data_IF_182760944303
#
_entry.id   IF_182760944303
#
_cell.length_a   1.000
_cell.length_b   1.000
_cell.length_c   1.000
_cell.angle_alpha   90.00
_cell.angle_beta   90.00
_cell.angle_gamma   90.00
#
_symmetry.space_group_name_H-M   'P 1'
#
loop_
_entity.id
_entity.type
_entity.pdbx_description
1 polymer ?
#
# COMPACT_ATOMS: atom_id res chain seq x y z
N UNK A 1 -13.93 -3.25 -17.59
CA UNK A 1 -12.53 -3.31 -16.21
C UNK A 1 -12.85 -2.52 -14.80
N UNK A 2 -12.41 -2.86 -14.07
CA UNK A 2 -12.62 -2.64 -12.42
C UNK A 2 -11.68 -1.90 -12.23
N UNK A 3 -11.35 -0.26 -12.05
CA UNK A 3 -10.46 0.48 -12.54
C UNK A 3 -9.99 0.39 -10.67
N UNK A 4 -9.04 0.43 -10.39
CA UNK A 4 -8.25 0.20 -9.44
C UNK A 4 -8.08 1.71 -8.70
N UNK A 5 -8.25 2.15 -7.61
CA UNK A 5 -8.48 3.50 -6.89
C UNK A 5 -7.02 3.99 -6.18
N UNK A 6 -5.94 4.96 -7.05
CA UNK A 6 -5.01 4.94 -6.43
C UNK A 6 -5.05 6.08 -5.57
N UNK A 7 -4.18 6.02 -4.30
CA UNK A 7 -4.44 7.20 -3.46
C UNK A 7 -3.37 7.90 -3.53
N UNK A 8 -3.67 8.95 -4.62
CA UNK A 8 -3.20 10.19 -4.45
C UNK A 8 -2.87 11.46 -3.41
N UNK A 9 -1.82 10.59 -2.68
CA UNK A 9 -1.08 11.83 -1.91
C UNK A 9 -0.96 13.33 -2.11
N UNK A 10 -2.01 14.31 -2.13
CA UNK A 10 -2.47 15.68 -2.58
C UNK A 10 -1.32 16.44 -2.32
N UNK A 11 0.21 17.04 -2.16
CA UNK A 11 1.05 17.57 -1.87
C UNK A 11 1.28 18.49 -2.91
N UNK A 12 0.47 20.14 -3.39
CA UNK A 12 0.74 21.08 -4.23
C UNK A 12 1.72 21.73 -3.34
N UNK A 13 2.91 21.14 -4.17
CA UNK A 13 3.73 22.34 -4.47
C UNK A 13 5.35 21.53 -5.27
N UNK A 14 6.07 22.06 -5.91
CA UNK A 14 7.80 21.81 -6.59
C UNK A 14 7.35 20.61 -7.71
N UNK A 15 6.88 20.82 -8.65
CA UNK A 15 7.98 20.66 -10.04
C UNK A 15 9.11 20.41 -9.76
N UNK A 16 9.55 18.69 -9.32
CA UNK A 16 11.02 18.86 -9.27
C UNK A 16 11.38 18.51 -10.69
N UNK A 17 12.04 19.39 -11.39
CA UNK A 17 12.85 19.47 -12.86
C UNK A 17 13.78 18.91 -12.52
N UNK A 18 13.96 18.00 -11.44
CA UNK A 18 15.12 17.39 -11.19
C UNK A 18 15.36 15.83 -12.18
N UNK A 19 16.81 15.89 -13.20
CA UNK A 19 16.60 14.09 -13.64
C UNK A 19 16.54 13.41 -13.39
N UNK A 20 15.46 12.47 -13.44
CA UNK A 20 15.07 10.31 -12.63
C UNK A 20 16.65 10.18 -12.40
N UNK A 21 16.86 9.61 -11.69
CA UNK A 21 18.67 9.41 -11.12
C UNK A 21 18.57 7.72 -11.93
N UNK A 22 19.76 7.16 -12.38
CA UNK A 22 19.94 5.92 -12.89
C UNK A 22 19.09 5.06 -12.11
N UNK A 23 19.50 5.21 -10.86
CA UNK A 23 18.60 4.05 -10.33
C UNK A 23 16.66 3.89 -10.10
N UNK A 24 16.53 5.17 -10.52
CA UNK A 24 14.87 5.21 -10.46
C UNK A 24 14.47 5.16 -11.75
N UNK A 25 15.41 5.08 -13.01
CA UNK A 25 15.21 5.12 -14.48
C UNK A 25 14.91 3.29 -14.45
N UNK A 26 15.80 2.72 -13.34
CA UNK A 26 15.82 1.21 -14.08
C UNK A 26 14.38 0.60 -12.99
N UNK A 27 14.26 1.19 -12.39
CA UNK A 27 12.84 0.72 -11.47
C UNK A 27 11.95 1.35 -11.67
N UNK A 28 11.40 2.14 -12.88
CA UNK A 28 10.67 2.38 -13.57
C UNK A 28 10.21 1.68 -15.21
N UNK A 29 11.94 0.95 -15.69
CA UNK A 29 11.59 0.05 -16.62
C UNK A 29 11.61 -1.14 -16.27
N UNK A 30 11.59 -1.76 -15.01
CA UNK A 30 10.80 -3.15 -14.19
C UNK A 30 9.54 -2.85 -13.88
N UNK A 31 8.86 -1.39 -13.26
CA UNK A 31 7.64 -1.09 -13.04
C UNK A 31 6.75 -1.32 -14.54
N UNK A 32 7.45 -0.71 -16.16
CA UNK A 32 6.57 -1.05 -16.73
C UNK A 32 6.38 -2.39 -17.17
N UNK A 33 6.98 -3.59 -17.15
CA UNK A 33 6.78 -5.03 -17.13
C UNK A 33 6.05 -5.41 -16.29
N UNK A 34 6.16 -5.41 -15.05
CA UNK A 34 5.75 -6.01 -13.58
C UNK A 34 5.05 -5.50 -12.71
N UNK A 35 4.19 -4.13 -13.38
CA UNK A 35 2.75 -3.30 -13.06
C UNK A 35 1.82 -4.20 -12.05
N UNK A 36 1.28 -5.53 -12.54
CA UNK A 36 0.69 -6.34 -12.71
C UNK A 36 1.48 -6.57 -11.21
N UNK A 37 2.11 -6.81 -10.80
CA UNK A 37 2.87 -7.82 -9.36
C UNK A 37 3.13 -6.43 -8.74
N UNK A 38 2.18 -6.17 -8.07
CA UNK A 38 2.52 -4.24 -7.39
C UNK A 38 1.75 -4.86 -6.39
N UNK A 39 2.32 -4.05 -4.84
CA UNK A 39 2.09 -4.68 -3.79
C UNK A 39 2.07 -2.78 -2.97
N UNK A 40 0.66 -2.97 -2.08
CA UNK A 40 0.61 -1.27 -1.62
C UNK A 40 1.10 -1.77 0.38
N UNK A 41 2.04 -0.55 0.89
CA UNK A 41 2.42 -1.29 2.08
C UNK A 41 0.88 -1.33 3.20
N UNK A 42 0.64 -1.91 4.24
CA UNK A 42 -0.70 -1.81 4.97
C UNK A 42 0.23 -1.83 6.54
N UNK A 43 -0.40 -1.74 7.71
CA UNK A 43 0.04 -1.83 8.98
C UNK A 43 1.26 -2.46 9.32
N UNK A 44 0.94 -3.97 9.33
CA UNK A 44 2.16 -4.81 9.33
C UNK A 44 2.27 -5.97 8.37
N UNK A 45 1.74 -5.63 6.67
CA UNK A 45 1.72 -6.60 5.63
C UNK A 45 1.52 -5.38 4.39
N UNK A 46 1.22 -6.00 3.12
CA UNK A 46 1.02 -5.53 1.99
C UNK A 46 0.39 -6.03 1.31
N UNK A 47 -0.32 -5.11 0.54
CA UNK A 47 -1.57 -5.55 -0.12
C UNK A 47 -1.12 -5.38 -1.62
N UNK A 48 -1.55 -6.62 -2.23
CA UNK A 48 -1.13 -6.86 -3.76
C UNK A 48 -2.40 -5.87 -4.10
N UNK A 49 -2.21 -5.38 -5.24
CA UNK A 49 -3.45 -3.86 -6.07
C UNK A 49 -4.21 -4.86 -6.62
N UNK A 50 -4.04 -5.92 -7.35
CA UNK A 50 -5.00 -6.39 -8.34
C UNK A 50 -5.89 -7.62 -7.79
N UNK A 51 -5.35 -8.51 -6.66
CA UNK A 51 -6.03 -9.52 -5.86
C UNK A 51 -5.96 -9.10 -4.94
N UNK A 52 -6.28 -8.08 -3.84
CA UNK A 52 -6.04 -7.25 -2.82
C UNK A 52 -5.52 -8.74 -1.64
N UNK A 53 -4.63 -9.56 -2.05
CA UNK A 53 -4.56 -10.12 -1.10
C UNK A 53 -3.17 -10.12 -0.49
N UNK A 54 -3.23 -10.95 0.81
CA UNK A 54 -2.14 -9.90 2.02
C UNK A 54 -1.05 -10.94 1.81
N UNK A 55 0.22 -10.39 1.71
CA UNK A 55 1.47 -10.68 1.11
C UNK A 55 2.50 -9.89 2.39
N UNK A 56 3.73 -10.88 2.33
CA UNK A 56 4.95 -10.17 3.35
C UNK A 56 6.19 -10.02 2.41
N UNK A 57 7.11 -9.17 3.01
CA UNK A 57 8.60 -9.14 2.47
C UNK A 57 9.09 -10.31 2.77
N UNK A 58 9.90 -11.19 2.05
CA UNK A 58 10.20 -11.95 2.55
C UNK A 58 11.94 -12.05 3.32
N UNK A 59 12.12 -12.54 4.22
CA UNK A 59 13.16 -12.54 5.72
C UNK A 59 14.50 -12.09 4.61
N UNK A 60 14.76 -12.61 3.66
CA UNK A 60 15.68 -12.52 3.02
C UNK A 60 16.12 -11.56 2.25
N UNK A 61 15.01 -10.49 2.43
CA UNK A 61 14.99 -9.50 1.04
C UNK A 61 15.32 -8.47 2.10
N UNK A 62 16.62 -7.51 0.71
CA UNK A 62 17.36 -5.80 1.74
C UNK A 62 16.62 -5.42 1.95
N UNK A 63 14.66 -5.61 1.77
CA UNK A 63 13.83 -4.67 2.09
C UNK A 63 12.83 -5.07 3.10
N UNK A 64 13.48 -5.60 3.83
CA UNK A 64 12.37 -6.48 4.99
C UNK A 64 12.63 -5.83 6.13
N UNK A 65 13.40 -4.82 6.28
CA UNK A 65 13.49 -3.88 7.41
C UNK A 65 12.69 -2.56 7.29
N UNK A 66 13.15 -2.35 5.31
CA UNK A 66 12.40 -1.35 5.18
C UNK A 66 10.89 -0.96 4.71
N UNK A 67 10.16 -0.31 5.28
CA UNK A 67 8.44 -0.31 4.93
C UNK A 67 8.49 1.35 4.38
N UNK A 68 8.87 0.44 2.73
CA UNK A 68 8.43 1.35 1.88
C UNK A 68 6.81 1.49 1.41
N UNK A 69 6.10 2.70 0.84
CA UNK A 69 4.62 2.65 0.70
C UNK A 69 4.38 1.64 -0.37
N UNK A 70 5.04 1.83 -1.79
CA UNK A 70 4.85 0.88 -2.38
C UNK A 70 5.89 -0.40 -3.40
N UNK A 71 5.62 -1.53 -3.69
CA UNK A 71 6.60 -2.15 -4.34
C UNK A 71 6.29 -2.97 -5.42
N UNK A 72 7.06 -3.45 -6.38
CA UNK A 72 7.11 -4.62 -7.11
C UNK A 72 7.95 -5.54 -6.72
N UNK A 73 6.94 -6.69 -6.82
CA UNK A 73 7.22 -8.11 -6.85
C UNK A 73 7.59 -9.02 -7.52
N UNK A 74 8.91 -9.82 -8.29
CA UNK A 74 8.56 -10.71 -9.16
C UNK A 74 8.05 -11.68 -8.82
N UNK A 75 8.13 -12.73 -7.70
CA UNK A 75 7.20 -13.56 -7.53
C UNK A 75 6.36 -13.81 -6.18
N UNK A 76 5.61 -14.52 -5.96
CA UNK A 76 4.94 -14.71 -4.23
C UNK A 76 5.27 -16.25 -4.44
N UNK A 77 6.07 -16.67 -3.02
CA UNK A 77 6.16 -17.96 -2.45
C UNK A 77 5.32 -18.21 -1.33
N UNK A 78 4.35 -19.58 -1.51
CA UNK A 78 3.54 -19.62 -0.10
C UNK A 78 4.18 -20.61 0.43
N UNK A 79 4.36 -20.46 1.99
CA UNK A 79 5.19 -21.08 2.34
C UNK A 79 3.69 -21.22 4.07
N UNK A 80 4.43 -20.78 5.27
CA UNK A 80 2.91 -20.32 6.23
C UNK A 80 2.36 -19.08 6.14
N UNK A 81 3.01 -18.21 5.39
CA UNK A 81 2.61 -17.04 5.27
C UNK A 81 3.20 -16.71 3.61
N UNK A 82 2.42 -16.16 2.44
CA UNK A 82 2.80 -15.52 1.36
C UNK A 82 3.81 -14.53 1.50
N UNK A 83 4.57 -14.42 0.86
CA UNK A 83 6.00 -14.01 1.00
C UNK A 83 6.19 -13.94 -0.58
N UNK A 84 6.57 -12.14 -0.79
CA UNK A 84 6.89 -11.82 -1.73
C UNK A 84 8.76 -11.95 -2.15
N UNK A 85 9.15 -12.00 -3.27
CA UNK A 85 10.53 -12.33 -3.38
C UNK A 85 11.15 -11.38 -4.23
N UNK A 86 12.18 -11.13 -4.54
CA UNK A 86 13.01 -9.77 -5.58
C UNK A 86 11.85 -8.98 -5.71
N UNK A 87 12.18 -7.96 -4.80
CA UNK A 87 11.56 -6.59 -4.94
C UNK A 87 11.99 -5.15 -5.02
N UNK A 88 11.50 -3.96 -5.70
CA UNK A 88 12.05 -2.73 -5.31
C UNK A 88 10.89 -1.75 -5.46
N UNK A 89 11.02 -0.84 -4.47
CA UNK A 89 10.26 -0.06 -3.52
C UNK A 89 10.08 0.50 -5.64
N UNK A 90 9.00 1.33 -6.09
CA UNK A 90 8.19 2.13 -6.80
C UNK A 90 7.81 3.67 -6.77
N UNK A 91 7.76 4.49 -7.53
CA UNK A 91 6.80 5.25 -7.31
C UNK A 91 5.73 5.28 -7.50
N UNK A 92 4.26 5.41 -7.01
CA UNK A 92 2.66 5.64 -7.18
C UNK A 92 2.53 6.14 -8.45
N UNK A 93 3.09 7.33 -9.05
CA UNK A 93 3.05 7.94 -10.17
C UNK A 93 2.99 7.13 -11.44
N UNK A 94 4.06 5.99 -11.51
CA UNK A 94 4.71 5.52 -12.47
C UNK A 94 3.43 4.57 -12.85
N UNK A 95 2.82 3.40 -11.80
CA UNK A 95 2.18 2.60 -12.23
C UNK A 95 0.69 3.60 -13.22
N UNK A 96 0.28 5.08 -12.63
CA UNK A 96 -0.67 5.38 -13.19
C UNK A 96 -0.09 6.18 -14.72
N UNK A 97 1.12 6.31 -14.68
CA UNK A 97 1.74 6.61 -16.19
C UNK A 97 1.94 5.22 -17.29
N UNK A 98 2.31 4.38 -16.64
CA UNK A 98 2.81 2.64 -17.50
C UNK A 98 1.44 2.50 -17.60
N UNK A 99 0.51 2.25 -17.22
CA UNK A 99 -0.44 1.25 -17.21
C UNK A 99 -1.99 2.22 -16.43
N UNK A 100 -2.36 3.05 -17.53
CA UNK A 100 -3.54 3.91 -17.17
C UNK A 100 -4.45 3.59 -17.37
N UNK A 101 -4.90 2.33 -18.28
CA UNK A 101 -5.89 1.20 -18.72
C UNK A 101 -6.09 0.63 -17.77
N UNK A 102 -4.96 0.43 -16.58
CA UNK A 102 -5.47 -0.37 -15.16
C UNK A 102 -5.94 0.23 -14.00
N UNK A 103 -4.85 1.46 -13.36
CA UNK A 103 -4.56 1.94 -12.66
C UNK A 103 -5.47 3.69 -12.89
N UNK A 104 -6.37 3.76 -11.90
CA UNK A 104 -7.08 5.16 -12.22
C UNK A 104 -6.84 6.27 -10.89
N UNK A 105 -6.30 6.81 -10.83
CA UNK A 105 -6.17 8.50 -9.49
C UNK A 105 -7.20 8.16 -9.05
N UNK A 106 -6.99 8.03 -7.71
CA UNK A 106 -8.72 8.29 -6.88
C UNK A 106 -8.93 9.55 -6.79
N UNK A 107 -9.99 9.62 -6.99
CA UNK A 107 -10.33 11.62 -6.95
C UNK A 107 -11.30 11.40 -5.81
N UNK A 108 -10.73 12.00 -4.74
CA UNK A 108 -10.57 11.82 -3.24
C UNK A 108 -12.55 12.86 -2.89
N UNK A 109 -13.26 13.33 -4.16
CA UNK A 109 -14.33 13.67 -4.04
C UNK A 109 -15.72 12.54 -3.97
N UNK A 110 -14.90 11.61 -4.77
CA UNK A 110 -15.96 10.57 -5.04
C UNK A 110 -16.17 8.82 -4.62
N UNK A 111 -15.06 8.40 -4.70
CA UNK A 111 -14.61 6.68 -4.45
C UNK A 111 -14.38 6.88 -2.94
N UNK A 112 -13.52 7.84 -2.29
CA UNK A 112 -12.82 7.42 -0.91
C UNK A 112 -13.45 7.74 0.14
N UNK A 113 -15.06 8.41 -0.15
CA UNK A 113 -15.99 8.51 0.93
C UNK A 113 -16.45 7.12 1.49
N UNK A 114 -16.79 6.36 0.46
CA UNK A 114 -17.38 4.83 0.87
C UNK A 114 -16.16 3.86 1.56
N UNK A 115 -15.11 4.02 1.48
CA UNK A 115 -13.57 3.01 2.05
C UNK A 115 -14.23 3.98 3.50
N UNK A 116 -13.90 4.65 3.58
CA UNK A 116 -13.13 5.85 4.74
C UNK A 116 -14.78 5.73 5.76
N UNK A 117 -15.55 5.56 5.17
CA UNK A 117 -17.00 5.68 6.08
C UNK A 117 -17.03 4.42 6.56
N UNK A 118 -16.26 3.44 6.40
CA UNK A 118 -16.75 1.92 7.36
C UNK A 118 -15.32 1.72 7.87
N UNK A 119 -14.08 2.23 8.00
CA UNK A 119 -12.78 2.27 8.57
C UNK A 119 -13.14 2.48 10.28
N UNK A 120 -13.10 1.12 10.85
CA UNK A 120 -13.14 1.48 12.46
C UNK A 120 -12.28 1.67 12.86
N UNK A 121 -11.80 2.98 13.50
CA UNK A 121 -10.69 3.25 14.63
C UNK A 121 -10.52 2.30 15.74
N UNK A 122 -9.60 1.56 16.28
CA UNK A 122 -9.57 1.35 17.23
C UNK A 122 -8.24 2.20 18.54
N UNK A 123 -8.73 2.38 19.67
CA UNK A 123 -7.85 3.11 20.82
C UNK A 123 -6.64 2.32 20.70
N UNK A 124 -5.75 3.19 20.46
CA UNK A 124 -4.36 2.11 21.68
C UNK A 124 -4.53 1.29 22.57
N UNK A 125 -3.85 0.07 22.67
CA UNK A 125 -3.86 -0.78 23.77
C UNK A 125 -3.40 -0.06 24.83
N UNK A 126 -3.70 -0.23 25.98
CA UNK A 126 -3.38 0.23 27.46
C UNK A 126 -3.73 -0.92 28.24
N UNK A 127 -2.46 -1.83 28.56
CA UNK A 127 -1.75 -2.51 29.54
C UNK A 127 -2.97 -2.73 30.77
N UNK A 128 -2.71 -1.86 31.18
CA UNK A 128 -3.87 -1.41 32.77
C UNK A 128 -5.77 -1.60 32.37
N UNK A 129 -6.08 -1.74 31.27
CA UNK A 129 -7.65 -1.56 31.41
C UNK A 129 -7.36 -3.24 30.95
N UNK A 130 -8.55 -3.61 32.11
CA UNK A 130 -8.94 -5.07 32.18
C UNK A 130 -9.73 -5.69 30.63
N UNK A 131 -10.58 -4.75 29.79
CA UNK A 131 -11.05 -4.69 28.99
C UNK A 131 -10.84 -4.01 27.74
N UNK A 132 -10.64 -4.12 26.40
CA UNK A 132 -10.30 -3.27 25.50
C UNK A 132 -11.48 -1.79 24.92
N UNK A 133 -12.50 -2.48 25.89
CA UNK A 133 -13.75 -1.62 25.11
C UNK A 133 -14.80 -1.10 26.54
N UNK A 134 -13.56 -0.92 27.75
CA UNK A 134 -14.12 0.02 28.81
C UNK A 134 -14.36 1.12 28.56
N UNK A 135 -13.89 1.70 27.76
CA UNK A 135 -13.58 3.79 27.24
C UNK A 135 -15.52 3.71 26.45
N UNK A 136 -16.10 2.40 25.79
CA UNK A 136 -17.04 2.59 25.21
C UNK A 136 -18.06 2.96 26.26
N UNK A 137 -18.78 3.85 25.76
CA UNK A 137 -20.05 4.59 26.49
C UNK A 137 -21.27 3.81 26.71
N UNK A 138 -21.46 2.92 25.56
CA UNK A 138 -22.23 2.08 26.10
C UNK A 138 -21.61 0.74 27.54
N UNK A 139 -20.40 0.92 27.59
CA UNK A 139 -20.52 -0.38 28.83
C UNK A 139 -20.66 0.56 30.13
N UNK A 140 -20.51 2.03 30.33
CA UNK A 140 -20.96 2.82 31.73
C UNK A 140 -22.71 2.42 31.71
N UNK A 141 -22.59 1.30 32.44
CA UNK A 141 -23.68 1.32 33.06
C UNK A 141 -24.47 1.53 34.40
N UNK A 142 -25.22 2.87 34.37
CA UNK A 142 -25.87 3.31 35.38
C UNK A 142 -26.11 2.89 36.47
#
# INVERSE_FOLDING_TARGET
>A
ARGYNFHSQSNRRHADTGGMSKVERIQKSICSGFFHHSARRDEESYRTLLDEQNVYIHPSSSLYRRSPEYVIYHELVLTTKEYMRDLTVIKSKWLLELAPTMFVPSNAGRGDRGVKRNVKIQPLHNKYDKDPDSWRLSKRRL
#
